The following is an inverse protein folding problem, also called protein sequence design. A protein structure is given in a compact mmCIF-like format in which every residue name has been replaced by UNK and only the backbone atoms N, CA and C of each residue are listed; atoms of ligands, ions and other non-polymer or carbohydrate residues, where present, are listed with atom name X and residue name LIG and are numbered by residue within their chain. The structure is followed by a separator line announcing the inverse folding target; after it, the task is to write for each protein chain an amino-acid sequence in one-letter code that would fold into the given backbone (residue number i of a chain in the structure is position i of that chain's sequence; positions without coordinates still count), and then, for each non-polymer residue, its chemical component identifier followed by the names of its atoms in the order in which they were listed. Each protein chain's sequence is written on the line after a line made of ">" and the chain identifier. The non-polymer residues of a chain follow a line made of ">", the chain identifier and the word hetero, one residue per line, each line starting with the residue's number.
data_IF_558785324614
#
_entry.id   IF_558785324614
#
_cell.length_a   1.000
_cell.length_b   1.000
_cell.length_c   1.000
_cell.angle_alpha   90.00
_cell.angle_beta   90.00
_cell.angle_gamma   90.00
#
_symmetry.space_group_name_H-M   'P 1'
#
loop_
_entity.id
_entity.type
_entity.pdbx_description
1 polymer ?
#
# COMPACT_ATOMS: atom_id res chain seq x y z
N UNK A 1 0.04 0.10 -24.62
CA UNK A 1 1.70 0.01 -23.30
C UNK A 1 0.78 0.93 -22.50
N UNK A 2 1.64 0.53 -20.86
CA UNK A 2 1.12 1.15 -20.37
C UNK A 2 2.13 2.27 -19.79
N UNK A 3 1.87 3.57 -19.19
CA UNK A 3 2.54 4.63 -18.89
C UNK A 3 2.50 4.45 -17.68
N UNK A 4 3.55 3.94 -17.26
CA UNK A 4 3.25 4.02 -15.62
C UNK A 4 4.23 5.03 -15.10
N UNK A 5 3.26 6.35 -14.78
CA UNK A 5 4.09 7.18 -14.17
C UNK A 5 4.62 7.37 -12.87
N UNK A 6 4.75 6.27 -12.28
CA UNK A 6 5.44 6.08 -11.05
C UNK A 6 6.85 5.79 -11.00
N UNK A 7 7.26 7.04 -10.32
CA UNK A 7 8.83 7.21 -10.15
C UNK A 7 9.75 6.29 -9.89
N UNK A 8 9.30 5.65 -8.79
CA UNK A 8 9.39 4.29 -8.14
C UNK A 8 8.86 2.77 -8.15
N UNK A 9 9.45 2.03 -8.92
CA UNK A 9 9.20 0.47 -8.85
C UNK A 9 8.33 0.45 -7.61
N UNK A 10 7.68 -0.88 -7.93
CA UNK A 10 6.96 -1.17 -6.92
C UNK A 10 6.88 -3.11 -6.58
N UNK A 11 6.90 -3.77 -5.76
CA UNK A 11 6.55 -4.85 -5.40
C UNK A 11 5.57 -5.85 -5.35
N UNK A 12 5.00 -6.28 -6.11
CA UNK A 12 3.38 -7.10 -6.68
C UNK A 12 3.84 -8.14 -5.41
N UNK A 13 2.48 -8.06 -4.15
CA UNK A 13 2.45 -9.32 -3.21
C UNK A 13 1.10 -10.35 -3.86
N UNK A 14 1.20 -11.46 -3.78
CA UNK A 14 0.00 -12.15 -4.34
C UNK A 14 -0.87 -12.67 -2.46
N UNK A 15 -2.11 -12.96 -3.20
CA UNK A 15 -3.12 -12.66 -2.13
C UNK A 15 -2.47 -13.89 -0.92
N UNK A 16 -2.59 -14.78 -1.24
CA UNK A 16 -1.37 -16.02 -0.17
C UNK A 16 -0.70 -15.40 0.43
N UNK A 17 -0.05 -13.94 -0.44
CA UNK A 17 1.65 -13.68 1.19
C UNK A 17 1.00 -12.92 2.16
N UNK A 18 -0.69 -13.05 2.51
CA UNK A 18 -1.70 -12.32 3.39
C UNK A 18 -0.56 -11.06 3.96
N UNK A 19 -0.08 -10.26 2.90
CA UNK A 19 0.79 -8.63 3.58
C UNK A 19 -1.22 -7.84 4.26
N UNK A 20 -0.62 -7.29 5.30
CA UNK A 20 -1.61 -6.04 5.62
C UNK A 20 -0.74 -5.08 6.11
N UNK A 21 -1.82 -3.75 5.78
CA UNK A 21 -1.54 -2.64 6.59
C UNK A 21 -2.56 -2.58 7.60
N UNK A 22 -1.91 -2.07 8.62
CA UNK A 22 -2.54 -1.48 9.98
C UNK A 22 -3.05 0.04 10.07
N UNK A 23 -4.08 0.59 9.47
CA UNK A 23 -4.62 1.78 9.29
C UNK A 23 -5.57 2.33 10.47
N UNK A 24 -5.55 3.78 10.60
CA UNK A 24 -6.28 4.32 11.43
C UNK A 24 -7.10 5.35 10.24
N UNK A 25 -8.06 5.38 10.25
CA UNK A 25 -9.20 5.77 9.23
C UNK A 25 -9.12 7.20 9.90
N UNK A 26 -9.96 8.26 8.63
CA UNK A 26 -10.07 9.46 9.27
C UNK A 26 -10.94 9.50 10.51
N UNK A 27 -12.09 8.47 10.73
CA UNK A 27 -12.73 8.32 11.97
C UNK A 27 -12.36 7.94 13.04
N UNK A 28 -11.10 8.12 13.20
CA UNK A 28 -10.10 6.97 13.66
C UNK A 28 -10.01 5.88 14.58
N UNK A 29 -11.13 5.45 13.47
CA UNK A 29 -11.29 3.26 13.77
C UNK A 29 -9.84 2.90 12.94
N UNK A 30 -9.69 2.46 13.64
CA UNK A 30 -8.55 1.01 13.49
C UNK A 30 -9.30 0.17 12.39
N UNK A 31 -8.17 -0.27 11.19
CA UNK A 31 -8.54 -1.46 10.43
C UNK A 31 -7.40 -1.97 9.60
N UNK A 32 -7.42 -2.93 9.36
CA UNK A 32 -6.99 -3.88 8.55
C UNK A 32 -7.25 -4.08 7.07
N UNK A 33 -6.05 -3.74 6.42
CA UNK A 33 -6.54 -3.57 4.81
C UNK A 33 -5.51 -4.34 4.11
N UNK A 34 -5.46 -5.23 3.23
CA UNK A 34 -4.76 -6.04 2.27
C UNK A 34 -3.71 -5.00 1.32
N UNK A 35 -2.21 -5.33 1.50
CA UNK A 35 -1.71 -4.31 0.70
C UNK A 35 -1.64 -5.45 -0.72
N UNK A 36 -1.38 -4.59 -2.04
CA UNK A 36 -1.49 -5.13 -3.27
C UNK A 36 -0.17 -5.16 -3.59
N UNK A 37 0.39 -3.99 -3.07
CA UNK A 37 1.43 -3.50 -3.95
C UNK A 37 2.37 -2.62 -2.85
N UNK A 38 3.79 -2.59 -3.22
CA UNK A 38 4.32 -1.61 -2.48
C UNK A 38 5.40 -1.05 -2.68
N UNK A 39 5.62 0.66 -2.85
CA UNK A 39 6.61 1.16 -3.37
C UNK A 39 7.40 2.18 -2.63
N UNK A 40 8.26 2.82 -2.83
CA UNK A 40 8.83 4.57 -2.06
C UNK A 40 7.61 5.28 -2.24
N UNK A 41 7.10 5.69 -3.42
CA UNK A 41 6.02 6.69 -3.70
C UNK A 41 4.78 6.26 -3.11
N UNK A 42 4.34 4.72 -2.53
CA UNK A 42 3.07 4.75 -2.20
C UNK A 42 2.70 3.13 -2.38
N UNK A 43 1.07 2.78 -2.51
CA UNK A 43 1.18 1.44 -2.54
C UNK A 43 -0.47 1.08 -2.71
N UNK A 44 -0.74 -0.16 -3.48
CA UNK A 44 -2.34 -0.38 -3.28
C UNK A 44 -2.71 -1.14 -2.14
N UNK A 45 -4.03 -1.17 -2.30
CA UNK A 45 -5.05 -1.61 -1.18
C UNK A 45 -6.18 -2.56 -2.15
N UNK A 46 -6.39 -3.92 -1.50
CA UNK A 46 -7.91 -3.98 -1.68
C UNK A 46 -8.47 -4.54 -0.27
N UNK A 47 -9.78 -3.85 -0.86
CA UNK A 47 -10.52 -2.97 0.14
C UNK A 47 -11.48 -3.79 0.17
N UNK A 48 -12.65 -4.73 1.20
CA UNK A 48 -13.65 -5.29 1.08
C UNK A 48 -14.64 -4.23 0.80
N UNK A 49 -15.57 -4.58 -0.06
CA UNK A 49 -16.82 -3.27 -0.15
C UNK A 49 -17.34 -2.77 0.85
N UNK A 50 -17.68 -4.08 1.55
CA UNK A 50 -18.27 -3.27 2.27
C UNK A 50 -17.70 -2.19 4.06
N UNK A 51 -16.69 -2.28 3.39
CA UNK A 51 -15.30 -0.86 4.52
C UNK A 51 -15.09 0.01 3.49
N UNK A 52 -15.73 0.03 1.64
CA UNK A 52 -15.00 1.35 0.72
C UNK A 52 -15.91 2.44 1.06
N UNK A 53 -17.26 1.99 1.84
CA UNK A 53 -17.82 3.27 2.61
C UNK A 53 -17.34 4.06 3.02
N UNK A 54 -16.40 3.78 4.18
CA UNK A 54 -16.04 4.73 5.23
C UNK A 54 -14.78 5.57 4.72
N UNK A 55 -14.26 5.35 3.27
CA UNK A 55 -13.72 6.55 3.00
C UNK A 55 -13.62 7.21 1.35
N UNK A 56 -13.17 7.68 0.64
CA UNK A 56 -12.80 8.40 -0.61
C UNK A 56 -11.45 8.73 -0.80
N UNK A 57 -11.89 9.24 -2.13
CA UNK A 57 -10.32 9.73 -2.99
C UNK A 57 -10.08 10.88 -1.84
N UNK A 58 -8.77 11.41 -1.61
CA UNK A 58 -8.21 12.49 -1.22
C UNK A 58 -7.99 12.30 0.72
N UNK A 59 -8.94 10.96 1.04
CA UNK A 59 -8.89 11.17 2.80
C UNK A 59 -7.50 10.54 3.08
N UNK A 60 -6.91 10.90 4.07
CA UNK A 60 -5.74 10.97 4.68
C UNK A 60 -5.76 9.31 5.54
N UNK A 61 -4.55 8.82 5.37
CA UNK A 61 -4.85 7.43 6.39
C UNK A 61 -3.38 7.55 6.80
N UNK A 62 -3.63 6.77 8.06
CA UNK A 62 -2.24 6.47 8.73
C UNK A 62 -2.14 5.45 8.75
N UNK A 63 -0.61 4.95 8.21
CA UNK A 63 -0.29 3.56 8.32
C UNK A 63 0.57 3.51 9.79
N UNK A 64 -0.03 2.21 10.38
CA UNK A 64 0.67 2.27 11.74
C UNK A 64 1.88 1.40 11.74
N UNK A 65 1.79 0.09 10.83
CA UNK A 65 2.61 -0.90 10.61
C UNK A 65 1.97 -1.76 9.18
N UNK A 66 3.12 -2.93 8.63
CA UNK A 66 2.58 -3.24 7.96
C UNK A 66 2.71 -4.77 8.80
N UNK A 67 2.01 -5.81 8.66
CA UNK A 67 2.02 -7.16 9.48
C UNK A 67 2.18 -8.69 7.62
N UNK A 68 2.79 -8.97 8.14
CA UNK A 68 2.85 -10.45 7.17
C UNK A 68 4.16 -9.94 6.32
N UNK A 69 4.78 -9.46 6.52
CA UNK A 69 6.34 -9.75 6.35
C UNK A 69 7.27 -9.21 7.14
N UNK A 70 8.71 -9.20 7.02
CA UNK A 70 9.97 -8.89 8.22
C UNK A 70 10.54 -7.57 7.13
N UNK A 71 11.51 -7.15 8.10
CA UNK A 71 11.93 -5.68 7.15
C UNK A 71 11.49 -4.32 6.91
N UNK A 72 10.03 -4.48 7.14
CA UNK A 72 9.27 -3.28 7.26
C UNK A 72 9.38 -2.42 8.51
N UNK A 73 9.40 -2.89 9.54
CA UNK A 73 9.11 -2.42 11.10
C UNK A 73 9.62 -0.64 10.95
N UNK A 74 10.52 -0.38 10.48
CA UNK A 74 10.58 0.85 10.14
C UNK A 74 9.76 2.07 9.50
N UNK A 75 8.39 1.17 8.89
CA UNK A 75 7.48 2.08 8.21
C UNK A 75 6.09 1.78 9.94
N UNK A 76 6.69 3.04 10.59
CA UNK A 76 5.86 2.84 11.46
C UNK A 76 4.88 4.00 11.67
N UNK A 77 4.00 4.49 11.74
CA UNK A 77 3.09 5.63 11.56
C UNK A 77 3.48 6.84 10.30
N UNK A 78 3.83 6.15 8.90
CA UNK A 78 3.34 7.24 7.92
C UNK A 78 2.31 7.26 7.55
N UNK A 79 2.07 8.26 6.60
CA UNK A 79 0.58 9.09 6.65
C UNK A 79 0.81 8.54 5.12
N UNK A 80 0.01 8.60 4.57
CA UNK A 80 -0.70 8.65 2.95
C UNK A 80 -2.33 9.03 3.11
N UNK A 81 -2.34 9.49 1.89
CA UNK A 81 -3.81 9.50 0.72
C UNK A 81 -4.21 8.90 -0.08
N UNK A 82 -5.42 8.69 0.01
CA UNK A 82 -5.97 7.49 -0.93
C UNK A 82 -6.06 8.73 -2.24
N UNK A 83 -5.32 8.80 -3.39
CA UNK A 83 -5.29 9.42 -4.48
C UNK A 83 -6.55 8.77 -6.04
N UNK A 84 -7.34 7.11 -5.55
CA UNK A 84 -8.54 6.77 -6.32
C UNK A 84 -8.92 5.42 -5.49
N UNK A 85 -9.93 4.98 -6.33
CA UNK A 85 -10.86 4.42 -5.87
C UNK A 85 -11.39 3.29 -6.99
N UNK A 86 -11.58 2.39 -7.17
CA UNK A 86 -11.86 1.57 -8.67
C UNK A 86 -12.60 0.33 -8.05
N UNK A 87 -13.99 0.15 -8.35
CA UNK A 87 -14.93 -0.67 -7.73
C UNK A 87 -14.30 -2.12 -8.71
N UNK A 88 -14.05 -3.48 -7.78
CA UNK A 88 -13.71 -4.68 -8.46
C UNK A 88 -15.52 -5.45 -8.50
N UNK A 89 -16.13 -5.39 -8.69
CA UNK A 89 -17.61 -5.91 -8.11
C UNK A 89 -17.60 -7.05 -8.59
N UNK A 90 -17.00 -7.79 -9.11
CA UNK A 90 -16.84 -9.78 -9.45
C UNK A 90 -16.64 -10.34 -8.30
N UNK A 91 -15.46 -9.32 -8.28
CA UNK A 91 -14.56 -9.87 -6.73
C UNK A 91 -15.29 -8.87 -4.92
N UNK A 92 -16.20 -8.46 -4.94
CA UNK A 92 -16.46 -7.42 -4.18
C UNK A 92 -15.51 -7.11 -3.18
N UNK A 93 -14.64 -6.69 -4.10
CA UNK A 93 -13.42 -5.39 -3.73
C UNK A 93 -13.17 -4.32 -4.43
N UNK A 94 -12.64 -3.13 -3.37
CA UNK A 94 -12.70 -1.74 -4.30
C UNK A 94 -10.87 -1.74 -3.82
N UNK A 95 -10.32 -1.59 -5.50
CA UNK A 95 -8.64 -1.29 -5.00
C UNK A 95 -9.02 0.08 -4.84
N UNK A 96 -7.85 0.44 -4.05
CA UNK A 96 -7.63 1.57 -3.85
C UNK A 96 -5.95 2.13 -3.78
N UNK A 97 -5.82 3.00 -4.56
CA UNK A 97 -4.45 3.58 -5.02
C UNK A 97 -3.93 4.91 -3.75
N UNK A 98 -3.07 4.62 -3.41
CA UNK A 98 -2.39 5.23 -2.36
C UNK A 98 -0.95 5.80 -2.12
N UNK A 99 -0.69 7.56 -2.01
CA UNK A 99 0.53 7.52 -1.83
C UNK A 99 0.68 8.53 -0.73
N UNK A 100 2.22 7.61 -0.37
CA UNK A 100 2.83 8.50 1.09
C UNK A 100 3.29 10.08 0.88
N UNK A 101 2.64 10.69 1.98
CA UNK A 101 3.07 11.51 2.70
C UNK A 101 4.33 11.92 3.39
N UNK A 102 5.30 12.92 3.06
CA UNK A 102 6.01 13.34 4.37
C UNK A 102 7.00 12.28 4.85
N UNK A 103 7.86 11.05 3.90
CA UNK A 103 8.55 10.19 4.09
C UNK A 103 9.49 10.89 4.15
N UNK A 104 10.56 10.50 5.27
CA UNK A 104 12.10 11.05 5.58
C UNK A 104 13.02 10.35 4.39
N UNK A 105 14.18 10.92 3.73
CA UNK A 105 15.40 10.32 2.99
C UNK A 105 15.23 8.82 3.39
N UNK A 106 15.89 9.05 4.35
CA UNK A 106 16.10 7.40 5.19
C UNK A 106 15.33 6.39 4.65
N UNK A 107 13.95 6.65 5.35
CA UNK A 107 12.42 5.52 4.89
C UNK A 107 12.66 5.52 3.40
N UNK A 108 12.71 6.38 2.74
CA UNK A 108 12.06 6.38 1.34
C UNK A 108 13.63 5.00 1.03
N UNK A 109 15.05 5.44 1.41
CA UNK A 109 15.97 4.51 1.00
C UNK A 109 15.99 2.89 1.27
N UNK A 110 15.37 2.63 2.52
CA UNK A 110 14.97 1.56 3.46
C UNK A 110 13.67 1.13 2.43
N UNK A 111 12.80 1.44 1.72
CA UNK A 111 11.56 1.39 0.96
C UNK A 111 12.31 0.32 -0.49
N UNK A 112 13.29 1.23 -0.90
CA UNK A 112 13.81 1.38 -2.40
C UNK A 112 14.41 0.06 -2.15
N UNK A 113 15.17 -0.18 -0.80
CA UNK A 113 15.93 -1.71 -0.93
C UNK A 113 15.26 -2.78 -0.74
N UNK A 114 14.03 -2.31 -0.10
CA UNK A 114 13.03 -3.61 0.01
C UNK A 114 12.82 -3.87 -0.93
N UNK A 115 11.97 -3.19 -1.76
CA UNK A 115 11.46 -3.25 -3.09
C UNK A 115 12.11 -3.91 -3.75
N UNK A 116 12.99 -3.77 -4.26
CA UNK A 116 14.43 -4.19 -5.15
C UNK A 116 14.76 -5.83 -4.80
N UNK A 117 15.20 -5.93 -3.38
CA UNK A 117 15.25 -6.97 -2.86
C UNK A 117 14.12 -8.06 -3.12
N UNK A 118 12.94 -7.90 -2.82
CA UNK A 118 11.96 -8.60 -2.83
C UNK A 118 11.83 -8.95 -4.38
N UNK A 119 11.53 -7.83 -5.37
CA UNK A 119 11.34 -8.17 -6.65
C UNK A 119 12.80 -9.20 -7.51
N UNK A 120 13.72 -9.22 -7.14
CA UNK A 120 14.86 -10.24 -7.27
C UNK A 120 14.14 -11.48 -6.78
N UNK A 121 13.92 -11.70 -5.33
CA UNK A 121 13.48 -13.48 -4.56
C UNK A 121 12.05 -13.32 -5.67
N UNK A 122 10.88 -12.53 -5.85
CA UNK A 122 9.66 -13.03 -6.63
C UNK A 122 9.73 -12.99 -8.03
N UNK A 123 10.90 -12.85 -8.52
CA UNK A 123 11.24 -12.95 -10.12
C UNK A 123 10.12 -11.89 -10.93
N UNK A 124 10.33 -10.46 -10.26
CA UNK A 124 9.55 -9.72 -10.63
C UNK A 124 10.87 -8.37 -11.52
N UNK A 125 11.34 -8.95 -12.57
CA UNK A 125 12.30 -8.38 -13.37
C UNK A 125 11.50 -7.65 -14.11
N UNK A 126 12.30 -6.28 -14.87
CA UNK A 126 11.73 -5.67 -15.75
C UNK A 126 11.59 -6.06 -17.26
#
# INVERSE_FOLDING_TARGET
>A
MTNDSRIFKRVEFEADDAIFGDFILPSQEPILWTIVNLGAGGFNLAIPQEDAVKVKAEDDLQLKRIIGTENLEFLDSAEADIKWLKEQSELELVLAGCEFRNLSEPVIQQIIKFVDSERMVRGQYD
#
